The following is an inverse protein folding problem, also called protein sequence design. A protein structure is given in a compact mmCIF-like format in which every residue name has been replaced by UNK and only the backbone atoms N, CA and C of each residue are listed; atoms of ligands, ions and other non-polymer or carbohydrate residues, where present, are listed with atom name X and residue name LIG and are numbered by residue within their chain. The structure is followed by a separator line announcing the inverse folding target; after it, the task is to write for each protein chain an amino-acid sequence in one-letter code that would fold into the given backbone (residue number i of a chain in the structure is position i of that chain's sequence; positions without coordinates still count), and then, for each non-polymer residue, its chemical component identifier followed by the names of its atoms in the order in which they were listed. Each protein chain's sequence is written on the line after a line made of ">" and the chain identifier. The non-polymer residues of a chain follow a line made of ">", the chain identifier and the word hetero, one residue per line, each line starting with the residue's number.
data_IF_628072152831
#
_entry.id   IF_628072152831
#
_cell.length_a   1.000
_cell.length_b   1.000
_cell.length_c   1.000
_cell.angle_alpha   90.00
_cell.angle_beta   90.00
_cell.angle_gamma   90.00
#
_symmetry.space_group_name_H-M   'P 1'
#
loop_
_entity.id
_entity.type
_entity.pdbx_description
1 polymer ?
#
# COMPACT_ATOMS: atom_id res chain seq x y z
N UNK A 1 23.79 8.28 8.79
CA UNK A 1 25.45 7.92 8.08
C UNK A 1 26.08 8.79 7.09
N UNK A 2 27.21 9.10 6.98
CA UNK A 2 28.12 10.02 5.97
C UNK A 2 28.83 8.80 4.95
N UNK A 3 28.68 8.74 3.67
CA UNK A 3 30.24 8.20 3.08
C UNK A 3 30.01 9.71 1.98
N UNK A 4 31.34 9.38 1.81
CA UNK A 4 32.09 10.64 0.67
C UNK A 4 33.31 9.82 0.20
N UNK A 5 33.75 10.80 -1.47
CA UNK A 5 34.90 10.71 -1.88
C UNK A 5 35.29 8.88 -1.87
N UNK A 6 34.52 7.95 -1.80
CA UNK A 6 34.67 6.62 -2.49
C UNK A 6 35.47 6.75 -4.03
N UNK A 7 36.53 5.88 -4.14
CA UNK A 7 36.91 5.74 -5.71
C UNK A 7 36.51 4.68 -6.52
N UNK A 8 36.86 4.84 -7.15
CA UNK A 8 36.87 3.79 -9.02
C UNK A 8 38.22 3.30 -9.30
N UNK A 9 39.34 3.88 -8.72
CA UNK A 9 40.49 3.12 -9.71
C UNK A 9 40.59 3.57 -10.94
N UNK A 10 40.36 4.54 -11.43
CA UNK A 10 40.18 5.74 -12.55
C UNK A 10 39.60 4.83 -13.45
N UNK A 11 38.09 4.05 -13.17
CA UNK A 11 37.31 3.97 -14.31
C UNK A 11 37.58 2.14 -14.20
N UNK A 12 38.82 1.34 -13.20
CA UNK A 12 39.26 -0.17 -13.94
C UNK A 12 38.51 -0.76 -12.75
N UNK A 13 38.16 0.09 -11.61
CA UNK A 13 36.95 -0.74 -10.83
C UNK A 13 35.66 -0.16 -11.02
N UNK A 14 34.73 -1.31 -11.01
CA UNK A 14 33.20 -0.94 -11.38
C UNK A 14 32.74 -0.52 -10.97
N UNK A 15 32.43 -0.57 -9.40
CA UNK A 15 31.87 -0.17 -8.35
C UNK A 15 32.64 1.24 -7.70
N UNK A 16 32.71 1.49 -6.29
CA UNK A 16 32.74 2.73 -5.77
C UNK A 16 31.39 3.73 -5.48
N UNK A 17 30.48 2.91 -5.17
CA UNK A 17 29.15 3.47 -4.82
C UNK A 17 29.21 3.56 -3.06
N UNK A 18 28.38 4.73 -2.59
CA UNK A 18 28.38 4.60 -1.28
C UNK A 18 28.27 3.71 -0.57
N UNK A 19 26.64 2.96 -1.22
CA UNK A 19 25.90 2.21 -0.41
C UNK A 19 25.63 1.17 -1.53
N UNK A 20 25.89 -0.74 -0.89
CA UNK A 20 25.34 -1.51 -1.81
C UNK A 20 24.98 -2.66 -0.81
N UNK A 21 23.46 -2.70 -1.57
CA UNK A 21 22.74 -4.04 -1.29
C UNK A 21 22.78 -5.02 -2.12
N UNK A 22 24.00 -5.87 -1.19
CA UNK A 22 24.43 -7.07 -2.28
C UNK A 22 23.59 -8.27 -1.93
N UNK A 23 24.10 -9.84 -2.15
CA UNK A 23 23.50 -10.75 -1.73
C UNK A 23 22.94 -10.43 -0.41
N UNK A 24 21.28 -11.18 -0.39
CA UNK A 24 20.53 -10.67 0.64
C UNK A 24 19.41 -10.34 0.04
N UNK A 25 18.09 -10.44 1.33
CA UNK A 25 17.13 -10.11 1.49
C UNK A 25 16.58 -8.95 2.85
N UNK A 26 15.87 -8.27 2.13
CA UNK A 26 14.97 -7.17 2.87
C UNK A 26 16.66 -6.00 3.56
N UNK A 27 17.34 -5.98 2.66
CA UNK A 27 18.37 -4.70 3.00
C UNK A 27 17.82 -3.49 3.09
N UNK A 28 17.73 -2.54 4.06
CA UNK A 28 17.28 -1.14 4.24
C UNK A 28 18.47 -0.21 4.64
N UNK A 29 18.81 0.66 3.91
CA UNK A 29 19.52 2.14 3.80
C UNK A 29 18.27 2.84 4.19
N UNK A 30 18.40 3.33 5.17
CA UNK A 30 17.53 4.86 5.55
C UNK A 30 18.16 5.69 6.52
N UNK A 31 18.31 7.52 5.88
CA UNK A 31 18.58 7.95 7.05
C UNK A 31 20.08 8.06 7.02
N UNK A 32 20.83 7.94 5.48
CA UNK A 32 22.16 8.76 4.70
C UNK A 32 21.96 9.73 4.14
N UNK A 33 23.13 10.14 4.25
CA UNK A 33 24.00 11.15 3.44
C UNK A 33 25.31 10.85 2.73
N UNK A 34 24.94 10.56 1.37
CA UNK A 34 26.42 10.61 0.66
C UNK A 34 26.55 11.37 -0.33
N UNK A 35 27.93 11.88 -0.72
CA UNK A 35 28.70 13.10 -1.36
C UNK A 35 29.80 12.81 -2.19
N UNK A 36 29.59 13.42 -3.36
CA UNK A 36 30.75 13.31 -4.23
C UNK A 36 31.60 11.78 -4.09
N UNK A 37 30.75 10.69 -4.35
CA UNK A 37 31.38 9.23 -4.48
C UNK A 37 31.71 8.96 -6.27
N UNK A 38 32.65 8.10 -6.26
CA UNK A 38 33.10 8.15 -7.86
C UNK A 38 31.96 6.53 -8.58
N UNK A 39 31.61 6.34 -7.74
CA UNK A 39 31.11 4.95 -8.29
C UNK A 39 29.38 5.22 -7.99
N UNK A 40 28.60 6.16 -7.67
CA UNK A 40 27.40 6.86 -7.34
C UNK A 40 27.22 6.55 -5.79
N UNK A 41 25.61 6.52 -5.75
CA UNK A 41 25.10 6.55 -4.58
C UNK A 41 24.77 5.83 -4.34
N UNK A 42 23.55 4.32 -5.10
CA UNK A 42 23.29 3.00 -4.04
C UNK A 42 23.36 1.91 -5.33
N UNK A 43 24.61 0.91 -4.80
CA UNK A 43 24.03 -0.15 -5.57
C UNK A 43 23.16 -0.75 -5.08
N UNK A 44 22.74 -1.84 -5.89
CA UNK A 44 21.56 -3.23 -6.17
C UNK A 44 22.58 -4.12 -6.84
N UNK A 45 23.19 -4.81 -5.99
CA UNK A 45 24.35 -6.25 -6.50
C UNK A 45 23.55 -7.45 -7.06
N UNK A 46 22.88 -7.59 -8.70
CA UNK A 46 23.14 -9.07 -8.87
C UNK A 46 21.29 -9.66 -8.61
N UNK A 47 21.80 -10.26 -9.26
CA UNK A 47 20.25 -11.23 -9.17
C UNK A 47 19.74 -11.86 -7.74
N UNK A 48 20.64 -11.59 -6.59
CA UNK A 48 20.22 -12.01 -5.63
C UNK A 48 20.36 -11.17 -4.25
N UNK A 49 19.91 -9.89 -4.40
CA UNK A 49 19.62 -8.97 -3.72
C UNK A 49 18.16 -8.35 -3.75
N UNK A 50 17.12 -9.25 -2.80
CA UNK A 50 16.59 -9.40 -2.79
C UNK A 50 15.72 -7.98 -2.14
N UNK A 51 14.66 -7.46 -2.06
CA UNK A 51 13.41 -6.82 -1.36
C UNK A 51 14.56 -5.40 -0.71
N UNK A 52 15.19 -4.98 -1.56
CA UNK A 52 15.98 -3.88 -0.93
C UNK A 52 15.14 -2.78 -0.71
N UNK A 53 15.56 -2.06 0.21
CA UNK A 53 14.59 -0.71 0.81
C UNK A 53 15.31 0.52 0.81
N UNK A 54 15.55 1.71 -0.01
CA UNK A 54 16.52 2.67 0.20
C UNK A 54 15.57 3.99 0.60
N UNK A 55 15.60 4.28 1.41
CA UNK A 55 14.38 5.43 2.25
C UNK A 55 14.79 6.64 2.75
N UNK A 56 14.59 7.38 2.55
CA UNK A 56 14.59 9.20 3.78
C UNK A 56 16.02 8.78 3.65
N UNK A 57 16.76 8.71 2.35
CA UNK A 57 18.37 9.04 1.87
C UNK A 57 18.66 11.13 1.76
N UNK A 58 19.97 11.36 1.87
CA UNK A 58 20.53 12.42 1.05
C UNK A 58 21.61 12.15 -0.05
N UNK A 59 21.24 11.90 -1.42
CA UNK A 59 22.94 12.00 -2.03
C UNK A 59 22.79 13.49 -2.97
N UNK A 60 24.34 13.45 -3.08
CA UNK A 60 24.70 14.81 -3.38
C UNK A 60 25.23 14.82 -3.91
N UNK A 61 25.69 14.88 -5.49
CA UNK A 61 26.94 15.01 -6.25
C UNK A 61 27.42 13.75 -6.58
N UNK A 62 27.09 12.82 -6.05
CA UNK A 62 27.35 11.28 -6.45
C UNK A 62 27.81 11.33 -7.62
N UNK A 63 28.72 10.26 -8.06
CA UNK A 63 29.04 9.86 -9.77
C UNK A 63 28.34 8.81 -9.95
N UNK A 64 28.77 8.64 -11.64
CA UNK A 64 28.36 7.15 -12.65
C UNK A 64 26.96 6.92 -12.80
N UNK A 65 26.25 7.25 -11.60
CA UNK A 65 25.13 7.43 -11.89
C UNK A 65 24.28 6.70 -10.16
N UNK A 66 23.45 7.70 -10.16
CA UNK A 66 22.83 7.95 -8.33
C UNK A 66 22.26 6.71 -8.12
N UNK A 67 21.71 5.99 -8.94
CA UNK A 67 21.17 4.62 -8.67
C UNK A 67 21.97 3.94 -9.44
N UNK A 68 22.56 2.19 -9.16
CA UNK A 68 23.08 1.21 -10.11
C UNK A 68 22.22 -0.12 -9.82
N UNK A 69 21.06 -0.14 -11.08
CA UNK A 69 20.83 -1.45 -11.11
C UNK A 69 21.16 -2.44 -11.44
N UNK A 70 22.48 -3.39 -11.10
CA UNK A 70 22.79 -4.22 -11.75
C UNK A 70 22.00 -5.33 -11.83
N UNK A 71 20.91 -5.81 -12.66
CA UNK A 71 20.06 -6.93 -12.67
C UNK A 71 19.68 -7.60 -11.61
N UNK A 72 19.33 -6.90 -10.68
CA UNK A 72 18.42 -7.02 -9.14
C UNK A 72 16.98 -7.59 -9.86
N UNK A 73 16.28 -8.44 -8.47
CA UNK A 73 15.36 -8.60 -8.93
C UNK A 73 14.13 -7.67 -8.16
N UNK A 74 13.84 -6.89 -7.49
CA UNK A 74 12.99 -5.70 -7.19
C UNK A 74 14.08 -5.05 -6.09
N UNK A 75 13.97 -3.53 -6.19
CA UNK A 75 14.10 -2.58 -5.38
C UNK A 75 13.44 -1.19 -5.28
N UNK A 76 12.99 -1.38 -3.67
CA UNK A 76 11.78 -0.19 -3.61
C UNK A 76 12.72 1.12 -3.12
N UNK A 77 12.31 2.25 -3.79
CA UNK A 77 13.53 3.59 -3.72
C UNK A 77 12.37 4.60 -3.13
N UNK A 78 12.38 5.48 -2.44
CA UNK A 78 11.44 6.12 -1.84
C UNK A 78 11.57 7.55 -0.93
N UNK A 79 11.27 8.23 -1.17
CA UNK A 79 11.45 9.41 -0.12
C UNK A 79 12.75 9.94 0.46
N UNK A 80 13.28 9.62 -0.73
CA UNK A 80 15.10 10.53 -0.92
C UNK A 80 15.04 11.52 -1.95
N UNK A 81 16.18 12.15 -1.57
CA UNK A 81 16.76 13.72 -2.39
C UNK A 81 17.74 13.49 -2.67
N UNK A 82 17.60 13.60 -4.76
CA UNK A 82 19.16 13.14 -5.30
C UNK A 82 19.30 14.73 -5.74
N UNK A 83 20.57 15.02 -5.16
CA UNK A 83 20.89 16.62 -5.90
C UNK A 83 21.97 15.69 -6.89
N UNK A 84 21.45 16.36 -8.47
CA UNK A 84 22.45 15.29 -9.18
C UNK A 84 23.12 16.16 -10.30
N UNK A 85 24.81 16.20 -9.52
CA UNK A 85 25.40 17.16 -10.99
C UNK A 85 25.54 16.87 -12.43
N UNK A 86 25.87 17.96 -12.71
CA UNK A 86 25.72 17.82 -14.17
C UNK A 86 26.34 16.88 -15.00
N UNK A 87 25.63 16.13 -16.00
CA UNK A 87 26.24 15.07 -17.06
C UNK A 87 25.93 13.59 -16.09
N UNK A 88 25.68 13.60 -14.89
CA UNK A 88 25.04 12.53 -14.41
C UNK A 88 23.74 11.91 -14.06
N UNK A 89 23.64 10.77 -14.67
CA UNK A 89 22.29 9.65 -14.93
C UNK A 89 21.90 9.55 -13.36
N UNK A 90 20.31 9.59 -13.63
CA UNK A 90 19.67 8.83 -12.13
C UNK A 90 19.93 7.52 -11.87
N UNK A 91 19.61 6.81 -13.30
CA UNK A 91 19.96 5.25 -13.07
C UNK A 91 20.63 5.06 -14.16
N UNK A 92 22.32 4.04 -13.72
CA UNK A 92 22.95 3.41 -14.27
C UNK A 92 22.83 2.02 -13.95
N UNK A 93 24.06 1.40 -14.95
CA UNK A 93 23.99 0.00 -15.22
C UNK A 93 25.55 -0.47 -15.92
N UNK A 94 26.40 -1.03 -15.44
CA UNK A 94 27.63 -1.37 -16.33
C UNK A 94 27.09 -3.12 -16.89
N UNK A 95 26.05 -3.75 -16.20
CA UNK A 95 26.04 -5.05 -16.58
C UNK A 95 24.89 -5.22 -17.92
N UNK A 96 24.55 -3.93 -18.64
CA UNK A 96 24.06 -4.56 -20.09
C UNK A 96 22.26 -4.32 -19.07
N UNK A 97 21.98 -4.78 -18.35
CA UNK A 97 20.55 -5.76 -17.71
C UNK A 97 20.49 -4.66 -16.63
N UNK A 98 19.04 -4.13 -16.65
CA UNK A 98 18.69 -3.54 -15.40
C UNK A 98 17.58 -4.55 -14.86
N UNK A 99 17.96 -3.92 -13.17
CA UNK A 99 16.95 -4.68 -12.32
C UNK A 99 15.96 -4.40 -12.42
N UNK A 100 14.74 -4.71 -11.66
CA UNK A 100 13.56 -3.90 -11.21
C UNK A 100 13.40 -3.14 -10.23
N UNK A 101 12.37 -1.56 -10.23
CA UNK A 101 12.38 -0.51 -9.30
C UNK A 101 11.42 -0.33 -9.55
N UNK A 102 11.11 0.46 -7.61
CA UNK A 102 9.76 0.91 -7.51
C UNK A 102 10.05 2.07 -6.92
N UNK A 103 9.88 3.43 -7.33
CA UNK A 103 10.61 4.98 -7.24
C UNK A 103 9.45 5.53 -6.98
N UNK A 104 9.01 6.05 -6.08
CA UNK A 104 8.22 6.60 -5.18
C UNK A 104 8.60 8.02 -4.33
N UNK A 105 7.67 9.13 -4.24
CA UNK A 105 7.91 10.27 -3.56
C UNK A 105 9.75 10.87 -3.20
N UNK A 106 10.35 10.41 -4.20
CA UNK A 106 11.82 11.34 -4.60
C UNK A 106 11.51 12.54 -4.83
N UNK A 107 12.45 13.48 -4.13
CA UNK A 107 12.91 14.77 -5.26
C UNK A 107 14.53 14.09 -6.42
N UNK A 108 14.19 14.40 -7.28
CA UNK A 108 14.81 13.91 -8.42
C UNK A 108 15.65 14.98 -8.70
N UNK A 109 16.63 15.81 -8.37
CA UNK A 109 17.11 17.18 -8.53
C UNK A 109 18.20 17.74 -9.82
N UNK A 110 18.06 17.92 -10.91
CA UNK A 110 19.48 17.67 -11.52
C UNK A 110 19.67 19.38 -11.60
N UNK A 111 21.06 19.46 -11.02
CA UNK A 111 21.96 20.35 -10.80
C UNK A 111 22.41 21.04 -12.48
N UNK A 112 22.12 20.29 -13.38
CA UNK A 112 22.82 20.70 -14.53
C UNK A 112 22.81 22.26 -15.17
N UNK A 113 23.78 22.86 -15.82
CA UNK A 113 23.42 24.19 -16.13
C UNK A 113 22.16 24.58 -17.29
N UNK A 114 21.84 23.49 -17.71
CA UNK A 114 20.76 23.09 -19.02
C UNK A 114 19.79 21.96 -18.52
N UNK A 115 18.67 22.36 -19.11
CA UNK A 115 17.70 21.05 -18.29
C UNK A 115 18.51 19.78 -19.30
N UNK A 116 18.43 18.71 -18.65
CA UNK A 116 18.30 17.11 -19.52
C UNK A 116 17.39 16.66 -19.84
N UNK A 117 17.49 15.58 -20.95
CA UNK A 117 16.91 14.50 -21.38
C UNK A 117 17.63 13.57 -21.09
N UNK A 118 16.47 12.31 -19.97
CA UNK A 118 16.88 11.60 -19.25
C UNK A 118 16.27 10.19 -19.52
N UNK A 119 17.05 8.84 -19.82
CA UNK A 119 17.00 7.94 -20.01
C UNK A 119 16.33 7.09 -18.67
N UNK A 120 14.63 7.44 -18.57
CA UNK A 120 14.24 6.92 -17.42
C UNK A 120 13.78 5.21 -18.04
N UNK A 121 13.85 4.75 -19.06
CA UNK A 121 13.54 3.16 -19.54
C UNK A 121 15.18 2.39 -19.09
N UNK A 122 14.88 2.02 -17.76
CA UNK A 122 15.71 1.06 -17.10
C UNK A 122 15.42 0.11 -16.69
N UNK A 123 15.38 -1.00 -17.68
CA UNK A 123 14.73 -2.38 -17.80
C UNK A 123 13.06 -2.51 -17.00
N UNK A 124 12.36 -2.75 -15.42
CA UNK A 124 11.22 -2.67 -15.35
C UNK A 124 10.91 -1.93 -14.21
N UNK A 125 10.84 -0.57 -14.21
CA UNK A 125 10.98 0.48 -13.58
C UNK A 125 9.19 1.20 -13.46
N UNK A 126 9.07 1.47 -12.21
CA UNK A 126 7.66 1.88 -12.15
C UNK A 126 8.09 3.66 -11.03
N UNK A 127 7.35 4.28 -11.86
CA UNK A 127 7.69 5.85 -10.93
C UNK A 127 6.41 6.43 -10.92
N UNK A 128 6.07 6.72 -9.43
CA UNK A 128 4.68 7.60 -9.03
C UNK A 128 4.99 8.43 -8.10
N UNK A 129 4.56 9.67 -8.08
CA UNK A 129 4.40 10.86 -6.78
C UNK A 129 6.27 11.31 -6.55
N UNK A 130 6.73 11.56 -7.74
CA UNK A 130 8.34 11.69 -7.50
C UNK A 130 8.15 13.35 -8.13
N UNK A 131 8.83 14.12 -7.54
CA UNK A 131 9.04 15.40 -8.07
C UNK A 131 10.42 15.34 -9.37
N UNK A 132 10.67 15.87 -10.11
CA UNK A 132 11.96 15.92 -11.10
C UNK A 132 12.00 17.44 -11.63
N UNK A 133 13.29 18.03 -10.97
CA UNK A 133 13.65 19.21 -11.29
C UNK A 133 14.57 19.31 -12.11
N UNK A 134 14.39 20.48 -13.25
CA UNK A 134 15.52 20.25 -14.10
C UNK A 134 15.76 19.61 -15.50
N UNK A 135 14.42 18.68 -16.33
CA UNK A 135 14.47 17.62 -16.80
C UNK A 135 13.68 17.97 -18.17
N UNK A 136 14.09 18.09 -19.50
CA UNK A 136 12.91 18.13 -20.44
C UNK A 136 12.05 17.11 -20.45
N UNK A 137 11.81 15.94 -20.02
CA UNK A 137 11.57 14.86 -19.69
C UNK A 137 10.87 14.14 -18.50
N UNK A 138 10.14 13.70 -18.17
CA UNK A 138 9.82 12.63 -16.57
C UNK A 138 9.35 11.06 -17.40
N UNK A 139 9.29 10.37 -16.55
CA UNK A 139 8.69 8.88 -16.68
C UNK A 139 7.03 9.05 -16.69
N UNK A 140 6.85 8.10 -17.41
CA UNK A 140 5.27 7.68 -16.93
C UNK A 140 4.89 7.21 -15.72
N UNK A 141 3.64 7.75 -15.33
CA UNK A 141 3.97 7.13 -13.51
C UNK A 141 2.60 8.46 -13.22
N UNK A 142 1.98 7.87 -12.18
CA UNK A 142 0.75 8.19 -11.56
C UNK A 142 1.40 9.73 -10.29
N UNK A 143 0.72 10.90 -10.89
CA UNK A 143 0.82 11.94 -10.04
C UNK A 143 2.74 11.95 -10.06
N UNK A 144 3.33 12.42 -10.89
CA UNK A 144 4.94 12.85 -11.10
C UNK A 144 4.66 14.29 -11.23
N UNK A 145 5.78 14.75 -10.82
CA UNK A 145 5.41 16.24 -10.86
C UNK A 145 6.90 16.49 -11.70
N UNK A 146 6.92 17.41 -12.95
CA UNK A 146 7.85 17.94 -13.76
C UNK A 146 8.14 19.55 -13.39
N UNK A 147 9.71 19.87 -12.34
CA UNK A 147 9.61 21.40 -12.71
C UNK A 147 10.99 21.76 -13.62
N UNK A 148 10.73 22.94 -13.81
CA UNK A 148 11.57 23.93 -14.08
C UNK A 148 12.50 24.10 -12.81
N UNK A 149 14.24 24.12 -13.63
CA UNK A 149 15.15 25.14 -12.41
C UNK A 149 14.67 26.00 -11.73
N UNK A 150 13.77 26.65 -12.14
CA UNK A 150 13.35 28.23 -11.40
C UNK A 150 12.22 28.00 -10.75
N UNK A 151 11.78 26.93 -10.71
CA UNK A 151 10.01 26.26 -9.91
C UNK A 151 10.79 25.72 -9.39
N UNK A 152 11.70 24.94 -9.29
CA UNK A 152 12.76 24.05 -8.28
C UNK A 152 13.14 24.39 -7.30
N UNK A 153 13.82 25.67 -7.52
CA UNK A 153 14.88 26.19 -6.54
C UNK A 153 13.47 26.78 -5.16
N UNK A 154 12.35 26.48 -5.71
CA UNK A 154 11.27 26.91 -4.59
C UNK A 154 10.88 25.29 -3.39
N UNK A 155 11.67 24.47 -3.76
CA UNK A 155 10.95 23.55 -2.82
C UNK A 155 11.99 23.01 -1.79
N UNK A 156 13.35 23.76 -1.51
CA UNK A 156 13.90 23.47 -0.31
C UNK A 156 15.13 24.71 -0.08
N UNK A 157 15.16 24.82 1.16
CA UNK A 157 16.13 26.22 1.06
C UNK A 157 17.16 26.46 0.73
N UNK A 158 18.27 25.41 0.74
CA UNK A 158 19.42 25.59 -0.58
C UNK A 158 20.44 24.38 -0.58
N UNK A 159 19.44 23.55 -1.47
CA UNK A 159 20.21 22.51 -1.61
C UNK A 159 21.33 22.28 -2.46
N UNK A 160 22.39 21.39 -2.08
CA UNK A 160 23.69 20.75 -2.82
C UNK A 160 24.95 21.88 -1.95
N UNK A 161 24.35 22.48 -0.76
CA UNK A 161 25.30 22.84 -0.03
C UNK A 161 25.75 21.71 1.31
N UNK A 162 25.59 20.56 1.42
CA UNK A 162 25.59 19.96 2.57
C UNK A 162 26.97 19.22 2.26
N UNK A 163 27.87 19.67 3.64
CA UNK A 163 29.35 19.59 3.79
C UNK A 163 29.88 18.52 4.48
N UNK A 164 31.48 18.05 4.74
CA UNK A 164 31.76 16.87 4.87
C UNK A 164 31.72 16.75 7.16
N UNK A 165 31.19 16.04 7.24
CA UNK A 165 31.52 15.74 9.12
C UNK A 165 32.62 16.21 9.35
N UNK A 166 33.27 16.81 10.87
CA UNK A 166 34.72 16.62 11.02
C UNK A 166 34.53 17.00 12.40
N UNK A 167 35.23 17.23 13.21
CA UNK A 167 36.07 17.15 14.86
C UNK A 167 35.01 18.63 15.28
N UNK A 168 34.55 19.02 14.22
CA UNK A 168 33.55 20.33 14.81
C UNK A 168 31.96 19.72 14.91
N UNK A 169 31.44 18.78 14.21
CA UNK A 169 29.99 17.97 13.80
C UNK A 169 30.49 16.98 13.08
N UNK A 170 29.48 16.48 13.05
CA UNK A 170 28.76 15.71 11.64
C UNK A 170 28.47 16.39 10.63
N UNK A 171 27.95 15.69 9.29
CA UNK A 171 27.84 16.30 8.62
C UNK A 171 26.28 17.11 9.00
N UNK A 172 25.42 15.96 9.57
CA UNK A 172 24.19 16.93 9.49
C UNK A 172 24.08 18.10 9.94
N UNK A 173 24.57 18.49 10.57
CA UNK A 173 24.50 20.06 10.81
C UNK A 173 24.72 20.95 9.38
N UNK A 174 25.06 20.34 8.51
CA UNK A 174 25.29 21.03 7.09
C UNK A 174 23.85 21.12 6.19
N UNK A 175 23.27 20.33 6.33
CA UNK A 175 21.79 19.84 5.69
C UNK A 175 21.02 20.15 5.90
N UNK A 176 20.74 21.40 6.13
CA UNK A 176 19.36 22.03 6.58
C UNK A 176 19.20 22.77 5.67
N UNK A 177 20.08 22.88 4.04
CA UNK A 177 19.62 23.45 2.66
C UNK A 177 18.95 22.19 2.04
N UNK A 178 18.51 21.21 2.35
CA UNK A 178 17.48 20.16 1.90
C UNK A 178 16.30 20.23 2.79
N UNK A 179 16.07 20.76 4.11
CA UNK A 179 14.75 21.18 4.63
C UNK A 179 13.70 21.57 3.17
N UNK A 180 12.38 21.64 3.07
CA UNK A 180 11.59 21.79 2.14
C UNK A 180 11.39 23.74 2.91
N UNK A 181 10.89 24.28 1.92
CA UNK A 181 10.64 25.64 2.14
C UNK A 181 8.62 25.72 2.47
N UNK A 182 8.14 26.74 2.88
CA UNK A 182 6.92 26.71 3.19
C UNK A 182 6.69 27.22 1.61
N UNK A 183 5.49 26.43 1.69
CA UNK A 183 4.36 26.36 0.41
C UNK A 183 5.08 25.29 -0.69
N UNK A 184 6.15 25.03 0.00
CA UNK A 184 6.92 23.96 -1.23
C UNK A 184 6.00 22.97 -1.54
N UNK A 185 5.48 22.94 -3.34
CA UNK A 185 5.38 22.12 -3.60
C UNK A 185 5.58 20.50 -3.21
N UNK A 186 6.35 19.59 -2.51
CA UNK A 186 6.60 18.34 -1.97
C UNK A 186 5.99 18.41 -0.93
N UNK A 187 5.44 19.29 -0.21
CA UNK A 187 4.61 19.35 1.58
C UNK A 187 3.10 18.68 0.84
N UNK A 188 2.96 17.45 1.64
CA UNK A 188 1.91 16.63 1.39
C UNK A 188 1.48 16.27 0.14
N UNK A 189 2.54 15.70 -0.61
CA UNK A 189 2.19 15.76 -2.42
C UNK A 189 2.72 14.20 -2.30
N UNK A 190 3.32 13.51 -1.31
CA UNK A 190 3.51 12.00 -1.19
C UNK A 190 2.34 11.05 -1.46
N UNK A 191 2.80 9.75 -1.75
CA UNK A 191 1.63 8.57 -1.04
C UNK A 191 2.50 7.80 0.25
N UNK A 192 1.50 7.04 1.14
CA UNK A 192 1.92 6.39 1.68
C UNK A 192 2.83 4.98 1.30
N UNK A 193 3.90 4.90 1.08
CA UNK A 193 4.43 3.44 1.01
C UNK A 193 5.03 2.62 2.10
N UNK A 194 4.10 1.53 2.31
CA UNK A 194 4.33 0.51 3.40
C UNK A 194 5.79 0.17 4.09
N UNK A 195 6.11 0.45 5.39
CA UNK A 195 7.44 0.23 5.97
C UNK A 195 7.47 -1.22 6.12
N UNK A 196 8.60 -1.99 6.30
CA UNK A 196 8.99 -2.80 6.20
C UNK A 196 8.75 -2.99 7.74
N UNK A 197 7.63 -4.02 8.16
CA UNK A 197 7.12 -4.19 9.61
C UNK A 197 8.02 -4.67 10.45
N UNK A 198 9.32 -5.05 10.28
CA UNK A 198 10.64 -5.77 11.13
C UNK A 198 11.21 -4.49 11.53
N UNK A 199 11.16 -3.27 10.91
CA UNK A 199 11.58 -1.85 12.00
C UNK A 199 10.82 -1.68 12.86
N UNK A 200 9.69 -1.90 12.56
CA UNK A 200 9.16 -0.69 13.84
C UNK A 200 9.43 -2.10 15.34
N UNK A 201 9.75 -3.74 15.21
CA UNK A 201 10.00 -4.26 16.18
C UNK A 201 11.54 -4.01 16.78
N UNK A 202 12.30 -3.22 16.11
CA UNK A 202 13.49 -2.46 15.57
C UNK A 202 13.90 -1.49 17.40
N UNK A 203 12.68 -0.99 17.16
CA UNK A 203 12.86 -0.20 17.83
C UNK A 203 13.35 0.12 19.34
N UNK A 204 13.16 -0.91 20.10
CA UNK A 204 13.87 -1.55 21.46
C UNK A 204 15.80 -1.00 21.01
N UNK A 205 15.82 -1.40 20.07
CA UNK A 205 17.49 -1.77 18.99
C UNK A 205 17.96 -0.08 18.94
N UNK A 206 16.99 1.23 18.72
CA UNK A 206 17.25 2.35 18.37
C UNK A 206 17.20 2.46 17.23
N UNK A 207 16.35 1.76 16.34
CA UNK A 207 16.08 2.17 14.98
C UNK A 207 14.63 2.57 15.05
N UNK A 208 14.57 3.66 14.24
CA UNK A 208 13.63 4.69 13.78
C UNK A 208 12.40 4.18 12.61
N UNK A 209 11.80 3.76 12.64
CA UNK A 209 10.74 3.77 11.57
C UNK A 209 9.65 4.15 10.79
N UNK A 210 9.46 5.66 11.55
CA UNK A 210 8.00 6.57 11.72
C UNK A 210 8.69 8.29 11.68
N UNK A 211 10.00 7.81 11.28
CA UNK A 211 10.33 9.55 10.62
C UNK A 211 11.11 9.76 9.46
N UNK A 212 11.19 10.75 9.43
CA UNK A 212 12.17 11.04 8.38
C UNK A 212 13.83 11.20 8.55
N UNK A 213 14.48 11.86 7.34
CA UNK A 213 16.10 11.90 7.77
C UNK A 213 16.47 12.90 8.85
N UNK A 214 15.76 13.74 9.01
CA UNK A 214 16.00 14.73 10.07
C UNK A 214 15.75 14.83 11.53
N UNK A 215 15.12 13.26 11.84
CA UNK A 215 13.79 12.85 13.06
C UNK A 215 12.43 13.61 12.85
N UNK A 216 12.31 14.50 12.31
CA UNK A 216 10.62 14.54 11.95
C UNK A 216 9.53 13.50 12.07
N UNK A 217 9.00 13.20 12.92
CA UNK A 217 7.51 12.07 12.73
C UNK A 217 7.26 12.24 11.07
N UNK A 218 6.52 10.90 10.38
CA UNK A 218 5.92 11.07 9.66
C UNK A 218 4.43 11.01 9.76
N UNK A 219 3.85 11.86 8.72
CA UNK A 219 2.24 11.64 8.70
C UNK A 219 1.61 10.52 7.69
N UNK A 220 0.18 10.35 7.29
CA UNK A 220 -0.01 9.69 6.62
C UNK A 220 -0.12 10.05 5.02
N UNK A 221 -0.17 11.58 5.12
CA UNK A 221 0.12 12.24 3.77
C UNK A 221 1.57 13.24 3.83
N UNK A 222 2.75 11.75 3.45
CA UNK A 222 4.03 12.06 3.88
C UNK A 222 4.19 13.49 2.90
N UNK A 223 4.83 14.00 3.33
CA UNK A 223 6.00 14.93 1.86
C UNK A 223 6.99 13.93 0.90
N UNK A 224 7.05 14.87 -0.56
CA UNK A 224 7.81 14.13 -1.00
C UNK A 224 9.23 14.46 -0.96
N UNK A 225 10.55 13.24 -0.95
CA UNK A 225 11.58 14.16 -0.94
C UNK A 225 12.08 12.75 0.87
N UNK A 226 13.67 13.87 1.41
CA UNK A 226 13.79 12.96 2.59
C UNK A 226 13.56 14.02 4.13
N UNK A 227 12.72 15.12 3.64
CA UNK A 227 11.95 15.65 4.97
C UNK A 227 10.26 16.20 5.03
N UNK A 228 10.54 15.86 6.15
CA UNK A 228 8.77 15.70 6.44
C UNK A 228 8.50 17.69 7.08
N UNK A 229 7.84 17.49 7.07
CA UNK A 229 6.88 19.24 7.28
C UNK A 229 6.72 18.80 8.48
N UNK A 230 6.09 20.00 9.28
CA UNK A 230 5.33 19.52 10.57
C UNK A 230 4.33 18.76 10.54
N UNK A 231 3.76 18.26 11.32
CA UNK A 231 2.42 17.16 11.16
C UNK A 231 0.95 18.33 10.89
N UNK A 232 1.47 19.27 11.96
CA UNK A 232 0.15 20.57 11.83
C UNK A 232 -0.28 21.00 10.46
N UNK A 233 0.73 20.60 9.20
CA UNK A 233 0.45 21.00 8.07
C UNK A 233 0.04 20.46 7.16
N UNK A 234 -0.24 18.71 7.71
CA UNK A 234 -0.42 17.89 7.17
C UNK A 234 -1.72 17.73 6.62
N UNK A 235 -2.53 18.98 6.24
CA UNK A 235 -4.14 19.35 5.82
C UNK A 235 -4.87 18.93 6.89
N UNK A 236 -6.31 19.21 6.13
CA UNK A 236 -7.57 19.03 7.10
C UNK A 236 -8.16 17.62 6.26
N UNK A 237 -7.78 16.98 5.74
CA UNK A 237 -7.81 15.44 4.96
C UNK A 237 -8.09 14.95 5.69
N UNK A 238 -9.07 13.97 6.18
CA UNK A 238 -9.27 12.89 7.12
C UNK A 238 -8.83 11.60 6.66
N UNK A 239 -7.89 11.01 7.06
CA UNK A 239 -7.52 9.67 6.49
C UNK A 239 -7.30 8.81 7.72
N UNK A 240 -7.61 7.78 7.63
CA UNK A 240 -8.02 6.56 8.62
C UNK A 240 -7.07 4.92 7.78
N UNK A 241 -5.90 4.73 8.54
CA UNK A 241 -5.62 3.18 8.03
C UNK A 241 -4.93 2.66 9.10
N UNK A 242 -5.44 0.95 8.34
CA UNK A 242 -5.02 0.11 9.85
C UNK A 242 -4.25 -1.22 8.91
N UNK A 243 -3.44 -1.84 9.45
CA UNK A 243 -2.43 -2.78 9.19
C UNK A 243 -3.59 -4.18 10.16
N UNK A 244 -4.00 -3.63 10.60
CA UNK A 244 -5.01 -4.95 11.28
C UNK A 244 -6.27 -4.87 11.06
N UNK A 245 -7.01 -3.75 10.75
CA UNK A 245 -8.39 -4.09 10.33
C UNK A 245 -8.53 -3.25 8.73
N UNK A 246 -9.82 -4.24 8.37
CA UNK A 246 -10.18 -3.63 7.19
C UNK A 246 -10.83 -2.86 6.99
N UNK A 247 -10.09 -1.23 6.43
CA UNK A 247 -10.60 -0.01 6.27
C UNK A 247 -11.34 -0.41 4.75
N UNK A 248 -12.62 0.58 4.49
CA UNK A 248 -13.61 0.19 3.59
C UNK A 248 -13.88 1.76 3.50
N UNK A 249 -13.99 2.85 2.01
CA UNK A 249 -14.40 4.10 1.70
C UNK A 249 -15.01 4.22 0.88
N UNK A 250 -16.20 4.41 0.72
CA UNK A 250 -17.66 3.81 -0.66
C UNK A 250 -18.38 5.14 -0.66
N UNK A 251 -18.64 5.34 -1.86
CA UNK A 251 -20.10 6.38 -2.39
C UNK A 251 -21.33 6.18 -1.04
N UNK A 252 -21.49 4.90 -0.57
CA UNK A 252 -22.77 3.92 0.14
C UNK A 252 -21.79 4.44 1.74
N UNK A 253 -21.04 4.74 2.12
CA UNK A 253 -20.26 4.96 3.51
C UNK A 253 -19.38 4.12 3.77
N UNK A 254 -18.42 4.66 4.99
CA UNK A 254 -17.09 3.91 5.22
C UNK A 254 -17.90 3.12 6.53
N UNK A 255 -16.74 2.57 6.48
CA UNK A 255 -16.13 1.21 7.45
C UNK A 255 -14.92 0.91 7.76
N UNK A 256 -14.93 0.27 9.06
CA UNK A 256 -13.66 -0.34 9.86
C UNK A 256 -14.32 -1.88 10.25
N UNK A 257 -13.96 -3.19 9.16
CA UNK A 257 -13.89 -4.51 9.57
C UNK A 257 -13.33 -5.17 10.04
N UNK A 258 -13.96 -6.50 10.55
CA UNK A 258 -12.54 -7.38 10.94
C UNK A 258 -12.32 -6.48 12.74
N UNK A 259 -12.97 -5.87 13.42
CA UNK A 259 -12.19 -6.03 14.66
C UNK A 259 -13.35 -6.94 16.19
N UNK A 260 -11.80 -7.43 16.65
CA UNK A 260 -12.19 -8.75 17.19
C UNK A 260 -12.82 -8.81 18.95
N UNK A 261 -13.98 -9.75 18.77
CA UNK A 261 -14.87 -9.37 19.98
C UNK A 261 -14.18 -9.00 21.52
N UNK A 262 -14.72 -8.19 22.24
CA UNK A 262 -14.31 -7.73 23.46
C UNK A 262 -13.16 -6.64 23.32
N UNK A 263 -12.55 -6.56 21.65
CA UNK A 263 -11.72 -4.72 21.54
C UNK A 263 -12.66 -3.54 22.22
N UNK A 264 -11.47 -3.13 23.09
CA UNK A 264 -11.93 -1.84 23.85
C UNK A 264 -11.91 -0.89 23.14
N UNK A 265 -12.01 0.59 23.10
CA UNK A 265 -12.03 1.77 22.18
C UNK A 265 -10.09 2.02 22.19
N UNK A 266 -10.08 1.94 23.42
CA UNK A 266 -8.16 2.17 23.85
C UNK A 266 -7.51 1.31 22.60
N UNK A 267 -7.91 0.00 22.92
CA UNK A 267 -6.92 -0.75 22.02
C UNK A 267 -7.52 -1.03 20.55
N UNK A 268 -8.56 -0.68 20.15
CA UNK A 268 -8.82 -0.48 18.76
C UNK A 268 -8.18 0.87 18.12
N UNK A 269 -8.03 2.38 18.87
CA UNK A 269 -7.05 3.71 18.78
C UNK A 269 -5.74 2.82 18.51
N UNK A 270 -5.23 2.14 19.28
CA UNK A 270 -4.05 1.46 18.79
C UNK A 270 -3.52 1.15 17.91
N UNK A 271 -4.70 0.36 17.20
CA UNK A 271 -4.25 -0.55 15.51
C UNK A 271 -5.02 0.40 14.86
N UNK A 272 -5.15 1.76 14.50
CA UNK A 272 -5.68 2.56 13.29
C UNK A 272 -4.59 4.07 13.73
N UNK A 273 -4.00 4.20 12.29
CA UNK A 273 -3.21 5.75 12.39
C UNK A 273 -4.71 6.49 11.38
N UNK A 274 -4.34 8.34 11.84
CA UNK A 274 -5.35 8.58 11.45
C UNK A 274 -4.44 9.96 11.18
N UNK A 275 -5.13 11.51 10.12
CA UNK A 275 -4.30 12.42 10.15
C UNK A 275 -4.03 13.19 11.82
N UNK A 276 -2.83 13.67 11.83
CA UNK A 276 -2.16 13.80 12.61
C UNK A 276 -3.14 15.17 13.41
N UNK A 277 -3.78 15.92 12.64
CA UNK A 277 -4.19 17.01 12.99
C UNK A 277 -5.70 17.06 13.21
N UNK A 278 -6.40 15.31 13.55
CA UNK A 278 -7.54 14.95 13.82
C UNK A 278 -7.57 14.45 14.99
N UNK A 279 -8.95 14.43 15.28
CA UNK A 279 -9.12 13.78 16.51
C UNK A 279 -10.51 12.83 16.62
N UNK A 280 -10.32 11.56 17.29
CA UNK A 280 -10.76 10.35 17.44
C UNK A 280 -11.98 9.97 18.28
N UNK A 281 -13.13 10.10 17.83
CA UNK A 281 -13.95 9.95 18.58
C UNK A 281 -14.65 8.77 18.57
N UNK A 282 -15.42 7.97 19.49
CA UNK A 282 -16.27 6.67 19.18
C UNK A 282 -17.65 7.04 19.73
N UNK A 283 -18.53 6.71 18.76
CA UNK A 283 -20.14 7.08 19.40
C UNK A 283 -20.63 5.80 19.58
N UNK A 284 -21.76 5.21 20.34
CA UNK A 284 -22.91 4.80 20.24
C UNK A 284 -23.83 5.52 20.02
N UNK A 285 -25.25 5.55 19.13
CA UNK A 285 -26.18 6.35 19.16
C UNK A 285 -25.80 7.60 19.71
N UNK A 286 -24.89 8.08 19.15
CA UNK A 286 -24.68 9.89 19.08
C UNK A 286 -24.11 9.89 20.79
N UNK A 287 -24.04 8.86 21.71
CA UNK A 287 -23.29 9.46 22.64
C UNK A 287 -21.63 8.48 22.71
N UNK A 288 -21.02 9.15 23.21
CA UNK A 288 -19.08 9.17 23.08
C UNK A 288 -19.49 7.95 24.04
N UNK A 289 -18.20 6.65 23.61
CA UNK A 289 -18.11 5.57 24.76
C UNK A 289 -16.85 5.86 24.67
N UNK A 290 -16.92 5.28 25.94
CA UNK A 290 -15.37 5.45 27.02
C UNK A 290 -14.56 4.56 26.78
N UNK A 291 -13.24 4.98 26.54
CA UNK A 291 -12.01 4.35 26.25
C UNK A 291 -11.47 3.14 26.69
N UNK A 292 -12.35 2.40 27.83
CA UNK A 292 -12.20 0.92 28.27
C UNK A 292 -13.61 0.23 27.78
N UNK A 293 -14.78 1.19 27.08
CA UNK A 293 -15.42 0.19 27.04
C UNK A 293 -15.38 -0.53 26.00
N UNK A 294 -15.95 -1.53 26.03
CA UNK A 294 -15.83 -2.72 24.69
C UNK A 294 -16.54 -2.01 23.53
N UNK A 295 -16.19 -2.03 21.70
CA UNK A 295 -16.33 -1.54 20.81
C UNK A 295 -17.97 -2.77 20.23
N UNK A 296 -18.76 -2.07 20.48
CA UNK A 296 -19.74 -2.67 19.78
C UNK A 296 -20.45 -2.71 18.15
N UNK A 297 -20.69 -3.47 17.53
CA UNK A 297 -21.44 -3.27 15.87
C UNK A 297 -22.21 -2.36 15.68
N UNK A 298 -21.73 -1.12 14.30
CA UNK A 298 -22.29 -0.66 14.39
C UNK A 298 -22.11 0.68 15.40
N UNK A 299 -20.99 1.12 15.94
CA UNK A 299 -20.25 1.67 16.76
C UNK A 299 -20.10 3.05 15.78
N UNK A 300 -19.80 4.39 16.26
CA UNK A 300 -19.26 5.05 14.77
C UNK A 300 -18.09 5.86 15.63
N UNK A 301 -16.80 5.23 14.76
CA UNK A 301 -15.32 5.94 14.79
C UNK A 301 -15.86 7.58 13.79
N UNK A 302 -15.69 8.57 14.65
CA UNK A 302 -15.72 9.92 13.58
C UNK A 302 -14.20 10.35 14.06
N UNK A 303 -13.49 10.77 12.89
CA UNK A 303 -12.81 11.73 12.64
C UNK A 303 -12.82 13.33 12.72
N UNK A 304 -12.35 13.71 13.23
CA UNK A 304 -12.69 15.35 13.24
C UNK A 304 -11.18 16.23 13.01
N UNK A 305 -11.30 17.09 12.65
CA UNK A 305 -10.46 18.30 12.23
C UNK A 305 -11.20 19.41 11.75
N UNK A 306 -10.56 20.47 12.22
CA UNK A 306 -11.12 22.10 11.51
C UNK A 306 -12.80 21.97 11.55
N UNK A 307 -13.59 22.24 10.86
CA UNK A 307 -15.06 22.02 10.36
C UNK A 307 -15.46 20.91 9.28
N UNK A 308 -14.45 19.76 9.55
CA UNK A 308 -14.12 18.31 8.62
C UNK A 308 -14.51 17.15 9.41
N UNK A 309 -15.53 16.44 9.62
CA UNK A 309 -16.05 15.18 10.21
C UNK A 309 -15.48 14.19 8.84
N UNK A 310 -15.40 12.80 9.26
CA UNK A 310 -15.55 11.40 8.84
C UNK A 310 -15.75 10.55 8.93
N UNK A 311 -16.60 9.72 9.12
CA UNK A 311 -17.15 8.88 9.87
C UNK A 311 -17.02 7.36 9.73
N UNK A 312 -17.01 6.36 10.42
CA UNK A 312 -16.63 5.14 9.77
C UNK A 312 -17.54 4.12 10.72
N UNK A 313 -18.41 2.94 10.34
CA UNK A 313 -19.09 2.68 11.22
C UNK A 313 -18.04 1.21 11.39
N UNK A 314 -18.11 0.51 12.24
CA UNK A 314 -17.58 -0.15 13.21
C UNK A 314 -17.88 -1.67 12.98
N UNK A 315 -17.43 -2.88 12.58
CA UNK A 315 -18.13 -3.97 12.82
C UNK A 315 -17.22 -4.84 13.27
N UNK A 316 -17.22 -5.40 14.16
CA UNK A 316 -16.68 -6.86 14.58
C UNK A 316 -16.64 -7.39 13.70
N UNK A 317 -15.55 -8.85 13.90
CA UNK A 317 -15.06 -10.06 13.15
C UNK A 317 -16.60 -11.06 13.08
N UNK A 318 -17.06 -11.60 12.41
CA UNK A 318 -18.30 -11.97 12.01
C UNK A 318 -18.34 -13.12 12.91
N UNK A 319 -19.66 -13.68 13.17
CA UNK A 319 -19.95 -15.48 13.57
C UNK A 319 -20.09 -15.98 12.39
N UNK A 320 -19.39 -17.06 11.89
CA UNK A 320 -20.30 -18.04 10.64
C UNK A 320 -21.35 -18.83 11.24
N UNK A 321 -22.27 -19.02 10.65
CA UNK A 321 -23.02 -20.42 10.49
C UNK A 321 -22.73 -21.67 10.34
N UNK A 322 -22.75 -22.30 10.97
CA UNK A 322 -22.75 -24.21 11.29
C UNK A 322 -23.63 -24.21 9.73
N UNK A 323 -22.69 -24.97 9.00
CA UNK A 323 -23.15 -25.22 7.25
C UNK A 323 -23.82 -26.45 7.12
N UNK A 324 -24.14 -27.32 8.28
CA UNK A 324 -24.69 -29.07 7.85
C UNK A 324 -26.09 -28.76 7.72
N UNK A 325 -26.19 -29.37 6.46
CA UNK A 325 -27.37 -29.25 5.67
C UNK A 325 -27.85 -28.36 4.69
N UNK A 326 -26.80 -27.43 5.03
CA UNK A 326 -26.97 -26.57 3.22
C UNK A 326 -26.79 -27.29 2.02
N UNK A 327 -27.47 -26.52 1.12
CA UNK A 327 -26.99 -27.17 -0.34
C UNK A 327 -26.85 -25.75 -1.70
N UNK A 328 -25.54 -25.97 -2.52
CA UNK A 328 -25.53 -25.59 -3.54
C UNK A 328 -26.06 -25.44 -4.32
N UNK A 329 -25.94 -24.14 -5.41
CA UNK A 329 -26.50 -24.47 -6.59
C UNK A 329 -25.59 -23.16 -7.53
N UNK A 330 -25.09 -23.21 -8.65
CA UNK A 330 -24.61 -22.79 -9.52
C UNK A 330 -24.90 -22.29 -10.63
N UNK A 331 -24.77 -21.24 -11.69
CA UNK A 331 -24.69 -21.02 -13.19
C UNK A 331 -24.06 -21.54 -13.75
N UNK A 332 -23.01 -22.17 -13.53
CA UNK A 332 -22.14 -23.34 -14.66
C UNK A 332 -21.56 -23.81 -13.22
N UNK A 333 -21.41 -25.30 -13.63
CA UNK A 333 -20.30 -26.17 -12.84
C UNK A 333 -19.11 -27.11 -13.55
N UNK A 334 -17.49 -27.96 -13.33
CA UNK A 334 -17.05 -28.61 -13.83
C UNK A 334 -17.86 -29.70 -13.31
N UNK A 335 -17.54 -31.03 -13.68
CA UNK A 335 -17.98 -32.12 -13.18
C UNK A 335 -16.54 -32.52 -12.52
N UNK A 336 -17.19 -32.93 -11.03
CA UNK A 336 -16.40 -33.20 -9.63
C UNK A 336 -15.67 -32.26 -9.15
N UNK A 337 -16.10 -30.70 -9.63
CA UNK A 337 -15.97 -29.45 -8.38
C UNK A 337 -17.35 -28.37 -8.67
N UNK A 338 -18.29 -29.55 -7.82
CA UNK A 338 -19.77 -28.78 -8.10
C UNK A 338 -19.67 -28.17 -7.07
N UNK A 339 -20.89 -27.40 -7.39
CA UNK A 339 -21.24 -26.00 -6.26
C UNK A 339 -20.91 -26.64 -4.52
N UNK A 340 -21.42 -28.12 -4.33
CA UNK A 340 -21.24 -28.52 -2.69
C UNK A 340 -19.94 -28.24 -2.08
N UNK A 341 -18.90 -28.68 -3.08
CA UNK A 341 -17.64 -28.28 -2.92
C UNK A 341 -17.05 -27.15 -2.22
N UNK A 342 -18.15 -25.62 -2.47
CA UNK A 342 -17.67 -24.73 -1.71
C UNK A 342 -18.75 -24.34 0.07
N UNK A 343 -19.05 -25.85 0.20
CA UNK A 343 -19.28 -26.06 1.61
C UNK A 343 -18.96 -27.09 2.79
N UNK A 344 -17.71 -27.84 2.26
CA UNK A 344 -17.32 -28.98 2.60
C UNK A 344 -16.73 -28.77 3.65
N UNK A 345 -16.22 -27.97 3.89
CA UNK A 345 -15.33 -27.45 4.90
C UNK A 345 -13.57 -27.82 4.42
N UNK A 346 -13.31 -27.88 3.18
CA UNK A 346 -12.07 -28.60 2.68
C UNK A 346 -11.82 -27.53 1.83
N UNK A 347 -10.78 -26.20 2.28
CA UNK A 347 -10.07 -25.82 1.17
C UNK A 347 -9.12 -26.60 0.34
N UNK A 348 -8.50 -27.41 0.37
CA UNK A 348 -8.19 -28.12 -1.06
C UNK A 348 -9.09 -28.74 -2.08
N UNK A 349 -10.22 -28.82 -1.92
CA UNK A 349 -11.46 -29.17 -2.56
C UNK A 349 -11.86 -27.47 -3.11
N UNK A 350 -12.75 -27.16 -4.39
CA UNK A 350 -13.13 -26.10 -5.18
C UNK A 350 -14.60 -26.50 -5.89
N UNK A 351 -15.41 -25.11 -5.34
CA UNK A 351 -16.45 -25.36 -6.93
C UNK A 351 -15.48 -24.62 -8.31
N UNK A 352 -15.82 -25.13 -9.00
CA UNK A 352 -15.08 -24.29 -10.23
C UNK A 352 -16.30 -24.33 -11.41
N UNK A 353 -16.57 -22.95 -11.88
CA UNK A 353 -17.22 -23.21 -13.66
C UNK A 353 -16.87 -24.43 -14.58
N UNK A 354 -17.55 -24.49 -15.24
CA UNK A 354 -16.75 -25.35 -17.00
C UNK A 354 -15.54 -25.27 -16.95
N UNK A 355 -14.44 -25.67 -17.28
CA UNK A 355 -13.32 -25.49 -17.48
C UNK A 355 -13.37 -25.19 -19.20
N UNK A 356 -14.64 -25.15 -19.85
CA UNK A 356 -14.76 -24.51 -21.19
C UNK A 356 -15.02 -22.59 -21.26
N UNK A 357 -14.78 -22.52 -19.88
CA UNK A 357 -15.86 -21.23 -19.83
C UNK A 357 -17.22 -21.33 -19.05
N UNK A 358 -17.55 -20.39 -18.38
CA UNK A 358 -19.15 -19.68 -18.45
C UNK A 358 -19.42 -18.83 -18.97
N UNK A 359 -20.44 -18.22 -19.21
CA UNK A 359 -21.27 -16.81 -19.44
C UNK A 359 -21.16 -15.80 -18.45
N UNK A 360 -21.05 -14.52 -18.34
CA UNK A 360 -21.52 -13.81 -17.17
C UNK A 360 -22.69 -14.29 -16.71
N UNK A 361 -23.47 -14.32 -17.15
CA UNK A 361 -25.36 -14.79 -16.43
C UNK A 361 -25.40 -15.96 -16.07
N UNK A 362 -23.92 -16.87 -15.81
CA UNK A 362 -23.61 -18.18 -15.27
C UNK A 362 -22.59 -17.91 -14.06
N UNK A 363 -21.90 -16.85 -14.05
CA UNK A 363 -20.82 -16.43 -13.01
C UNK A 363 -21.58 -15.92 -11.66
N UNK A 364 -22.39 -17.16 -10.90
CA UNK A 364 -22.63 -17.30 -9.97
C UNK A 364 -22.81 -18.09 -9.02
N UNK A 365 -23.00 -18.52 -7.68
CA UNK A 365 -23.19 -19.81 -6.70
C UNK A 365 -24.43 -19.15 -6.05
N UNK A 366 -25.32 -19.65 -5.19
CA UNK A 366 -26.33 -19.26 -4.45
C UNK A 366 -26.48 -20.78 -3.61
N UNK A 367 -26.37 -20.52 -2.27
CA UNK A 367 -26.43 -21.02 -1.13
C UNK A 367 -27.98 -21.13 -0.50
N UNK A 368 -28.54 -22.13 -0.24
CA UNK A 368 -29.72 -22.56 0.81
C UNK A 368 -28.82 -22.89 1.72
N UNK A 369 -29.75 -22.14 3.01
CA UNK A 369 -29.41 -21.95 3.95
C UNK A 369 -30.87 -23.03 5.31
N UNK A 370 -31.59 -23.53 3.90
CA UNK A 370 -32.60 -24.10 4.53
C UNK A 370 -33.32 -23.93 5.56
N UNK A 371 -33.02 -22.70 6.08
CA UNK A 371 -33.88 -21.89 7.20
C UNK A 371 -33.53 -20.38 6.85
N UNK A 372 -34.91 -19.20 6.99
CA UNK A 372 -34.15 -18.00 7.08
C UNK A 372 -33.77 -17.69 8.41
N UNK A 373 -32.45 -16.96 8.11
CA UNK A 373 -31.64 -16.53 9.23
C UNK A 373 -31.15 -15.34 9.18
N UNK A 374 -30.83 -14.26 9.72
CA UNK A 374 -30.36 -13.35 9.54
C UNK A 374 -29.13 -13.10 9.48
N UNK A 375 -28.31 -12.71 8.03
CA UNK A 375 -27.17 -12.39 7.59
C UNK A 375 -26.99 -11.20 7.18
N UNK A 376 -25.59 -10.87 7.62
CA UNK A 376 -24.76 -9.80 7.85
C UNK A 376 -23.42 -9.68 7.74
N UNK A 377 -23.08 -10.90 7.07
CA UNK A 377 -21.43 -11.32 6.21
C UNK A 377 -21.61 -12.46 5.69
N UNK A 378 -20.73 -12.16 4.63
CA UNK A 378 -20.20 -13.43 4.03
C UNK A 378 -18.70 -13.65 3.61
N UNK A 379 -18.05 -14.91 3.92
CA UNK A 379 -16.77 -15.15 3.76
C UNK A 379 -16.32 -15.80 2.24
N UNK A 380 -15.74 -15.10 1.45
CA UNK A 380 -15.38 -16.02 0.09
C UNK A 380 -13.62 -16.45 0.72
N UNK A 381 -13.42 -18.09 0.27
CA UNK A 381 -12.29 -18.49 0.58
C UNK A 381 -11.93 -18.92 -1.26
N UNK A 382 -11.06 -18.26 -1.71
CA UNK A 382 -10.75 -18.64 -2.86
C UNK A 382 -9.69 -19.77 -3.15
N UNK A 383 -9.43 -20.53 -3.96
CA UNK A 383 -8.90 -21.42 -4.56
C UNK A 383 -7.53 -21.15 -3.90
N UNK A 384 -6.96 -22.24 -3.72
CA UNK A 384 -5.65 -21.63 -3.14
C UNK A 384 -4.05 -21.61 -3.74
N UNK A 385 -4.36 -21.44 -4.84
CA UNK A 385 -3.34 -21.40 -5.52
C UNK A 385 -4.01 -21.08 -7.64
N UNK A 386 -3.21 -20.24 -7.99
CA UNK A 386 -3.93 -19.82 -9.67
C UNK A 386 -4.61 -18.80 -9.38
N UNK A 387 -5.53 -18.09 -10.78
CA UNK A 387 -5.72 -16.96 -10.33
C UNK A 387 -7.47 -17.09 -11.30
N UNK A 388 -7.21 -18.19 -12.10
CA UNK A 388 -8.56 -18.67 -13.13
C UNK A 388 -9.68 -19.01 -11.69
N UNK A 389 -10.77 -17.98 -11.98
CA UNK A 389 -12.00 -17.62 -11.46
C UNK A 389 -12.24 -17.25 -9.75
N UNK A 390 -10.56 -16.36 -9.46
CA UNK A 390 -10.83 -15.54 -8.56
C UNK A 390 -11.87 -14.57 -8.92
N UNK A 391 -12.47 -13.75 -7.80
CA UNK A 391 -13.53 -12.93 -8.08
C UNK A 391 -13.32 -11.85 -7.99
N UNK A 392 -13.13 -10.79 -8.43
CA UNK A 392 -12.44 -9.10 -8.72
C UNK A 392 -13.49 -8.35 -8.32
N UNK A 393 -14.69 -8.15 -8.78
CA UNK A 393 -16.00 -7.51 -9.13
C UNK A 393 -17.37 -8.37 -8.17
N UNK A 394 -18.03 -8.19 -7.03
CA UNK A 394 -18.85 -8.97 -6.75
C UNK A 394 -20.25 -8.04 -6.59
N UNK A 395 -21.16 -9.03 -7.00
CA UNK A 395 -22.35 -8.75 -6.23
C UNK A 395 -23.52 -10.02 -5.51
N UNK A 396 -23.46 -9.59 -4.26
CA UNK A 396 -24.14 -10.05 -3.26
C UNK A 396 -25.73 -10.25 -2.72
N UNK A 397 -26.52 -11.28 -3.82
CA UNK A 397 -28.04 -11.06 -3.87
C UNK A 397 -28.38 -11.65 -2.69
N UNK A 398 -30.22 -11.47 -2.10
CA UNK A 398 -30.78 -11.89 -0.56
C UNK A 398 -31.91 -12.41 -1.56
N UNK A 399 -32.48 -13.79 -0.90
CA UNK A 399 -33.91 -13.92 -1.27
C UNK A 399 -34.09 -15.18 0.12
N UNK A 400 -35.63 -14.67 0.33
CA UNK A 400 -36.64 -15.72 0.97
C UNK A 400 -37.21 -16.72 0.37
N UNK A 401 -37.01 -16.83 -0.59
CA UNK A 401 -37.99 -17.95 -1.51
C UNK A 401 -37.22 -18.58 -2.44
N UNK A 402 -36.50 -18.05 -2.89
CA UNK A 402 -35.41 -19.04 -3.57
C UNK A 402 -35.04 -18.24 -5.39
N UNK A 403 -36.90 -17.24 -5.77
CA UNK A 403 -37.02 -16.90 -6.92
C UNK A 403 -37.30 -15.25 -7.15
N UNK A 404 -37.40 -14.74 -6.15
CA UNK A 404 -37.20 -13.38 -6.02
C UNK A 404 -36.06 -12.88 -5.34
N UNK A 405 -35.22 -12.16 -6.01
CA UNK A 405 -33.81 -11.67 -5.68
C UNK A 405 -33.27 -10.59 -5.67
N UNK A 406 -35.02 -9.24 -5.83
CA UNK A 406 -34.70 -8.12 -5.59
C UNK A 406 -35.61 -7.59 -4.51
N UNK A 407 -35.86 -8.23 -3.57
CA UNK A 407 -36.90 -7.17 -2.65
C UNK A 407 -35.43 -6.69 -1.45
N UNK A 408 -34.59 -7.68 -1.70
CA UNK A 408 -33.58 -6.81 -0.55
C UNK A 408 -32.59 -6.24 -1.14
N UNK A 409 -32.20 -5.30 -0.98
CA UNK A 409 -30.81 -4.60 -1.49
C UNK A 409 -29.76 -5.36 -2.01
N UNK A 410 -29.09 -5.60 -2.94
CA UNK A 410 -27.95 -6.30 -3.32
C UNK A 410 -26.70 -5.21 -2.22
N UNK A 411 -25.56 -6.25 -2.32
CA UNK A 411 -24.12 -5.49 -1.56
C UNK A 411 -23.45 -5.68 -3.06
N UNK A 412 -22.76 -4.61 -3.21
CA UNK A 412 -21.80 -4.63 -4.71
C UNK A 412 -20.10 -4.30 -3.73
N UNK A 413 -19.27 -5.08 -4.83
CA UNK A 413 -17.83 -4.86 -3.94
C UNK A 413 -16.75 -5.06 -4.68
N UNK A 414 -15.22 -4.75 -4.13
CA UNK A 414 -14.32 -5.85 -5.10
C UNK A 414 -13.27 -6.08 -4.20
N UNK A 415 -12.43 -7.17 -5.19
CA UNK A 415 -12.03 -7.65 -3.70
C UNK A 415 -10.10 -7.86 -4.78
N UNK A 416 -9.18 -7.65 -4.52
CA UNK A 416 -8.01 -7.83 -4.95
C UNK A 416 -7.38 -9.35 -5.27
N UNK A 417 -7.29 -9.29 -6.33
CA UNK A 417 -6.49 -10.47 -7.28
C UNK A 417 -5.24 -10.99 -6.43
N UNK A 418 -6.01 -11.81 -5.64
CA UNK A 418 -5.21 -12.49 -4.74
C UNK A 418 -5.95 -13.58 -4.56
N UNK A 419 -5.30 -14.76 -3.63
CA UNK A 419 -5.56 -16.15 -3.26
C UNK A 419 -6.24 -16.07 -1.70
N UNK A 420 -5.97 -14.66 -0.82
CA UNK A 420 -6.21 -14.31 0.77
C UNK A 420 -8.26 -14.39 0.50
N UNK A 421 -8.30 -14.89 1.83
CA UNK A 421 -9.64 -14.99 2.46
C UNK A 421 -10.31 -13.60 2.24
N UNK A 422 -11.34 -13.59 1.87
CA UNK A 422 -12.20 -12.32 1.74
C UNK A 422 -13.33 -12.15 2.27
N UNK A 423 -13.66 -11.30 3.07
CA UNK A 423 -14.65 -10.87 4.41
C UNK A 423 -15.61 -9.67 3.57
N UNK A 424 -17.05 -9.69 3.78
CA UNK A 424 -17.82 -8.35 3.90
C UNK A 424 -18.68 -8.96 4.82
N UNK A 425 -18.81 -7.62 5.10
CA UNK A 425 -19.97 -7.13 5.85
C UNK A 425 -20.80 -6.11 5.63
N UNK A 426 -22.19 -5.98 6.28
CA UNK A 426 -22.99 -5.71 5.59
C UNK A 426 -24.56 -5.60 6.63
N UNK A 427 -25.24 -4.21 6.57
CA UNK A 427 -26.54 -4.49 7.35
C UNK A 427 -26.97 -5.72 7.10
N UNK A 428 -27.81 -5.91 8.66
CA UNK A 428 -28.78 -7.80 8.69
C UNK A 428 -29.52 -7.32 7.85
N UNK A 429 -29.86 -8.76 7.26
CA UNK A 429 -31.22 -9.06 6.53
C UNK A 429 -31.67 -10.07 6.54
N UNK A 430 -32.69 -10.42 6.54
CA UNK A 430 -33.43 -11.63 6.83
C UNK A 430 -33.59 -12.52 5.56
N UNK A 431 -32.57 -13.52 5.62
CA UNK A 431 -32.55 -14.35 4.27
C UNK A 431 -32.43 -16.16 4.42
N UNK A 432 -32.95 -16.47 3.38
CA UNK A 432 -32.75 -18.05 3.84
C UNK A 432 -32.04 -18.37 2.27
N UNK A 433 -31.87 -17.75 1.42
CA UNK A 433 -30.81 -17.67 0.16
C UNK A 433 -30.26 -16.80 -0.30
N UNK A 434 -28.72 -17.36 -0.40
CA UNK A 434 -27.55 -16.26 -0.60
C UNK A 434 -26.90 -16.14 -2.09
N UNK A 435 -27.14 -15.26 -3.09
CA UNK A 435 -26.08 -15.51 -4.16
C UNK A 435 -25.25 -14.45 -4.03
N UNK A 436 -23.76 -15.30 -4.41
CA UNK A 436 -22.24 -14.70 -4.78
C UNK A 436 -22.65 -14.56 -6.36
N UNK A 437 -22.62 -13.73 -7.07
CA UNK A 437 -22.07 -13.16 -8.64
C UNK A 437 -20.43 -12.86 -8.62
N UNK A 438 -19.97 -13.02 -9.51
CA UNK A 438 -18.70 -12.51 -9.77
C UNK A 438 -19.10 -11.67 -11.16
N UNK A 439 -19.14 -10.08 -10.99
CA UNK A 439 -19.51 -9.71 -12.00
C UNK A 439 -17.98 -9.27 -12.38
N UNK A 440 -17.27 -9.42 -12.17
CA UNK A 440 -15.68 -9.47 -13.25
C UNK A 440 -14.95 -10.55 -12.31
N UNK A 441 -14.29 -11.60 -12.93
CA UNK A 441 -13.19 -12.67 -12.55
C UNK A 441 -12.46 -12.75 -13.36
N UNK A 442 -11.20 -13.33 -12.52
CA UNK A 442 -9.57 -13.25 -13.04
C UNK A 442 -9.69 -14.62 -13.60
N UNK A 443 -8.75 -14.83 -14.83
CA UNK A 443 -8.35 -15.58 -15.56
C UNK A 443 -6.85 -15.65 -16.43
N UNK A 444 -6.68 -16.54 -16.87
CA UNK A 444 -4.78 -15.98 -17.76
C UNK A 444 -5.18 -16.50 -18.99
N UNK A 445 -6.36 -16.45 -19.09
CA UNK A 445 -6.65 -16.72 -20.21
C UNK A 445 -8.01 -15.60 -21.13
N UNK A 446 -8.57 -15.99 -22.06
CA UNK A 446 -9.98 -15.24 -22.57
C UNK A 446 -11.17 -15.75 -22.17
N UNK A 447 -11.57 -17.19 -21.43
CA UNK A 447 -12.27 -17.85 -21.01
C UNK A 447 -12.82 -17.29 -19.49
N UNK A 448 -14.12 -16.81 -18.95
CA UNK A 448 -14.60 -16.34 -17.98
C UNK A 448 -14.61 -17.59 -17.11
N UNK A 449 -14.04 -17.71 -16.06
CA UNK A 449 -14.23 -18.98 -14.90
C UNK A 449 -14.56 -18.05 -13.51
N UNK A 450 -15.15 -18.75 -12.99
CA UNK A 450 -15.09 -18.42 -11.32
C UNK A 450 -15.47 -19.40 -10.44
N UNK A 451 -15.23 -18.89 -9.66
CA UNK A 451 -14.29 -20.59 -8.18
C UNK A 451 -14.45 -20.13 -6.70
N UNK A 452 -14.95 -21.46 -5.87
CA UNK A 452 -14.89 -20.88 -4.32
C UNK A 452 -14.25 -22.16 -4.22
N UNK A 453 -13.47 -22.23 -3.15
CA UNK A 453 -12.91 -23.65 -2.29
C UNK A 453 -14.22 -23.67 -1.18
N UNK A 454 -14.60 -22.43 -0.46
CA UNK A 454 -15.43 -22.17 0.68
C UNK A 454 -16.06 -20.80 0.43
N UNK A 455 -17.48 -21.16 1.11
CA UNK A 455 -17.73 -20.06 1.36
C UNK A 455 -18.67 -19.88 2.55
N UNK A 456 -18.92 -18.87 3.49
CA UNK A 456 -19.32 -18.60 5.27
C UNK A 456 -20.36 -18.15 4.99
N UNK A 457 -21.39 -18.08 5.34
CA UNK A 457 -22.73 -17.13 5.52
C UNK A 457 -22.76 -17.29 7.31
N UNK A 458 -22.64 -15.44 7.71
CA UNK A 458 -23.03 -15.49 9.05
C UNK A 458 -23.47 -13.98 9.36
N UNK A 459 -23.21 -13.79 10.59
CA UNK A 459 -24.31 -12.33 11.25
C UNK A 459 -23.02 -11.51 11.66
N UNK A 460 -22.87 -10.06 11.89
CA UNK A 460 -21.87 -9.67 13.47
C UNK A 460 -23.20 -9.97 14.15
N UNK A 461 -22.96 -9.95 15.63
CA UNK A 461 -23.69 -10.28 16.31
C UNK A 461 -23.69 -8.63 17.15
N UNK A 462 -24.86 -7.91 17.02
CA UNK A 462 -25.53 -7.51 18.72
C UNK A 462 -25.15 -7.43 19.29
N UNK A 463 -24.14 -7.64 20.28
CA UNK A 463 -24.35 -7.79 21.54
C UNK A 463 -25.32 -6.95 22.38
#
# INVERSE_FOLDING_TARGET
>A
NEVYNTHNDGGWNGDGQAWDADWGDGTVYQYNYSHDNEGGCFMICLQHAYNSVFRYNISQNDSAGVIVAATSPRANIYNNTFYIKENVPFVYTNSGSYGTLDVKNNIIYYAGSTPKNENWQTGSCSYANNIFVNYNNVPTGENNIQMTAVEGASLMVDPGKGGTGNAQGNALNTLDGYKLQDGSRAINAGTMVSTPAFLFEMESQGVHADQDFFGNPIGLKPDIGAFESELANEGDELLLVSNVYQIVEEDTGNSVNGIPKNTTVEQFLEKVQYTSTATAQVTRQDTPVEQTQIILSGDILTLSAADKKKQYTLYLEPEYYERTGWTATAGSAQSGEGAEKALDGNVDTLWHSNWNGCTQDQAWISIDMKQSQTVSALQYVPRQAQINGLILEYKIEFSTDGTDWSAIPSVTGTWAQDNTTKTVTFSPVQAQYVRLTGTKTASDGTQTFISAAEIYLGRIVSQ
#
